data_IF_485197266349
#
_entry.id   IF_485197266349
#
_cell.length_a   1.000
_cell.length_b   1.000
_cell.length_c   1.000
_cell.angle_alpha   90.00
_cell.angle_beta   90.00
_cell.angle_gamma   90.00
#
_symmetry.space_group_name_H-M   'P 1'
#
loop_
_entity.id
_entity.type
_entity.pdbx_description
1 polymer ?
#
# COMPACT_ATOMS: atom_id res chain seq x y z
N UNK A 1 -31.28 -11.08 5.66
CA UNK A 1 -30.55 -9.95 6.14
C UNK A 1 -29.38 -10.60 6.39
N UNK A 2 -28.28 -9.98 5.62
CA UNK A 2 -26.67 -9.49 5.65
C UNK A 2 -26.30 -9.17 7.39
N UNK A 3 -25.84 -10.19 8.27
CA UNK A 3 -25.75 -9.94 9.15
C UNK A 3 -23.81 -9.08 9.68
N UNK A 4 -23.68 -8.50 10.60
CA UNK A 4 -22.37 -7.71 11.10
C UNK A 4 -21.53 -8.69 10.42
N UNK A 5 -21.18 -9.98 10.54
CA UNK A 5 -20.35 -11.18 10.40
C UNK A 5 -19.93 -11.95 9.32
N UNK A 6 -20.94 -11.18 8.15
CA UNK A 6 -21.09 -11.71 6.80
C UNK A 6 -20.18 -10.47 6.31
N UNK A 7 -20.51 -9.22 6.69
CA UNK A 7 -20.41 -8.39 6.19
C UNK A 7 -18.58 -8.33 6.69
N UNK A 8 -18.12 -8.47 7.83
CA UNK A 8 -16.49 -9.05 7.61
C UNK A 8 -16.04 -10.15 7.24
N UNK A 9 -16.71 -10.99 6.96
CA UNK A 9 -16.62 -12.25 6.45
C UNK A 9 -15.84 -11.91 5.35
N UNK A 10 -16.61 -11.27 4.35
CA UNK A 10 -16.88 -11.07 2.97
C UNK A 10 -15.75 -9.95 2.59
N UNK A 11 -15.68 -9.26 3.82
CA UNK A 11 -14.21 -7.98 3.88
C UNK A 11 -12.72 -8.84 4.06
N UNK A 12 -13.01 -9.87 4.21
CA UNK A 12 -11.72 -10.36 4.48
C UNK A 12 -11.27 -11.29 3.38
N UNK A 13 -12.65 -11.88 3.01
CA UNK A 13 -12.02 -12.85 1.42
C UNK A 13 -11.76 -11.95 0.34
N UNK A 14 -12.58 -10.68 0.27
CA UNK A 14 -11.87 -9.60 -0.78
C UNK A 14 -10.22 -9.34 -0.09
N UNK A 15 -10.03 -9.05 0.63
CA UNK A 15 -8.64 -8.30 1.10
C UNK A 15 -7.60 -9.55 1.10
N UNK A 16 -7.69 -10.49 0.92
CA UNK A 16 -6.78 -11.77 0.94
C UNK A 16 -7.19 -11.97 -0.79
N UNK A 17 -7.80 -11.76 -1.45
CA UNK A 17 -7.89 -11.81 -3.13
C UNK A 17 -7.11 -10.17 -3.40
N UNK A 18 -7.14 -9.63 -3.17
CA UNK A 18 -6.06 -8.28 -3.47
C UNK A 18 -4.88 -8.55 -3.08
N UNK A 19 -4.54 -9.47 -1.93
CA UNK A 19 -3.07 -9.07 -1.41
C UNK A 19 -2.37 -10.46 -2.38
N UNK A 20 -3.16 -11.47 -2.91
CA UNK A 20 -3.05 -12.74 -3.55
C UNK A 20 -2.82 -11.85 -4.89
N UNK A 21 -3.53 -11.07 -5.60
CA UNK A 21 -3.49 -10.52 -6.80
C UNK A 21 -1.88 -9.39 -7.15
N UNK A 22 -1.73 -9.19 -5.89
CA UNK A 22 -0.16 -8.29 -5.54
C UNK A 22 1.13 -8.92 -5.77
N UNK A 23 0.76 -10.17 -5.09
CA UNK A 23 1.49 -11.01 -4.79
C UNK A 23 2.30 -11.86 -6.29
N UNK A 24 1.20 -12.29 -7.21
CA UNK A 24 1.40 -12.53 -8.07
C UNK A 24 2.32 -11.93 -9.67
N UNK A 25 1.67 -10.53 -9.28
CA UNK A 25 2.74 -9.37 -10.24
C UNK A 25 4.23 -9.28 -9.49
N UNK A 26 4.43 -9.80 -8.56
CA UNK A 26 5.78 -9.54 -7.64
C UNK A 26 6.58 -11.32 -7.76
N UNK A 27 6.46 -12.02 -8.19
CA UNK A 27 6.91 -13.45 -8.50
C UNK A 27 7.30 -13.48 -9.76
N UNK A 28 7.28 -12.40 -10.86
CA UNK A 28 7.99 -12.33 -12.33
C UNK A 28 9.33 -11.93 -12.18
N UNK A 29 9.84 -11.34 -11.18
CA UNK A 29 11.69 -10.96 -11.18
C UNK A 29 12.48 -11.80 -10.74
N UNK A 30 12.29 -12.93 -11.60
CA UNK A 30 13.76 -13.50 -11.27
C UNK A 30 14.78 -12.46 -11.40
N UNK A 31 15.73 -12.92 -10.66
CA UNK A 31 17.19 -11.83 -10.31
C UNK A 31 18.18 -12.49 -11.29
N UNK A 32 18.28 -12.47 -12.82
CA UNK A 32 19.55 -12.68 -13.80
C UNK A 32 20.76 -11.99 -13.20
N UNK A 33 21.45 -12.43 -12.45
CA UNK A 33 23.34 -11.68 -12.05
C UNK A 33 23.89 -11.22 -13.69
N UNK A 34 23.67 -10.25 -13.84
CA UNK A 34 24.57 -9.38 -15.03
C UNK A 34 25.19 -8.24 -14.17
N UNK A 35 26.21 -7.37 -14.70
CA UNK A 35 26.07 -5.82 -14.06
C UNK A 35 25.41 -5.22 -15.02
N UNK A 36 23.81 -4.79 -15.06
CA UNK A 36 23.47 -4.36 -16.04
C UNK A 36 23.45 -3.33 -15.80
N UNK A 37 23.63 -1.92 -16.54
CA UNK A 37 23.67 -0.76 -16.69
C UNK A 37 22.15 -0.40 -16.16
N UNK A 38 22.04 1.03 -16.26
CA UNK A 38 20.94 1.62 -15.20
C UNK A 38 19.92 1.25 -16.01
N UNK A 39 18.77 0.25 -15.90
CA UNK A 39 17.60 -0.42 -16.35
C UNK A 39 17.00 1.47 -16.45
N UNK A 40 16.56 1.86 -17.65
CA UNK A 40 16.07 2.93 -17.66
C UNK A 40 14.84 3.42 -16.66
N UNK A 41 14.27 4.13 -16.75
CA UNK A 41 12.73 3.89 -15.44
C UNK A 41 11.67 3.36 -16.39
N UNK A 42 10.94 1.91 -15.69
CA UNK A 42 9.99 1.36 -16.55
C UNK A 42 8.99 2.45 -16.76
N UNK A 43 8.61 3.36 -15.76
CA UNK A 43 6.86 3.68 -16.07
C UNK A 43 8.00 5.09 -15.23
N UNK A 44 7.54 6.16 -16.49
CA UNK A 44 7.75 7.40 -15.88
C UNK A 44 6.02 8.26 -15.87
N UNK A 45 5.41 8.12 -15.01
CA UNK A 45 4.46 8.90 -14.70
C UNK A 45 3.93 10.17 -13.43
N UNK A 46 3.83 11.03 -14.97
CA UNK A 46 4.06 12.34 -14.01
C UNK A 46 2.65 12.64 -13.19
N UNK A 47 3.11 12.61 -11.73
CA UNK A 47 2.24 12.57 -10.63
C UNK A 47 1.58 13.55 -11.04
N UNK A 48 -0.03 14.30 -11.09
CA UNK A 48 -0.59 15.64 -10.86
C UNK A 48 -0.35 16.32 -9.33
N UNK A 49 0.29 17.42 -10.10
CA UNK A 49 0.68 18.69 -9.04
C UNK A 49 -0.72 18.52 -7.79
N UNK A 50 -0.66 17.79 -6.68
CA UNK A 50 -1.49 17.66 -5.85
C UNK A 50 -1.77 19.14 -4.79
N UNK A 51 -2.53 19.61 -4.93
CA UNK A 51 -2.62 21.00 -4.11
C UNK A 51 -2.96 20.42 -2.37
N UNK A 52 -2.41 21.29 -1.41
CA UNK A 52 -3.06 20.46 0.42
C UNK A 52 -3.92 21.65 0.59
N UNK A 53 -4.64 22.14 -0.67
CA UNK A 53 -6.21 23.19 -0.18
C UNK A 53 -6.69 22.37 0.42
N UNK A 54 -7.47 22.51 1.86
CA UNK A 54 -8.48 21.84 2.50
C UNK A 54 -8.48 20.88 2.63
N UNK A 55 -6.68 20.33 2.93
CA UNK A 55 -6.22 19.28 3.89
C UNK A 55 -6.38 19.69 5.12
N UNK A 56 -7.09 18.76 5.90
CA UNK A 56 -6.98 19.17 7.57
C UNK A 56 -5.90 18.09 8.11
N UNK A 57 -4.45 18.57 8.99
CA UNK A 57 -3.58 17.98 9.43
C UNK A 57 -4.56 17.91 10.93
N UNK A 58 -4.12 17.07 11.49
CA UNK A 58 -5.06 16.26 13.38
C UNK A 58 -4.03 15.98 13.55
N UNK A 59 -3.21 16.86 14.69
CA UNK A 59 -1.93 16.60 15.37
C UNK A 59 -2.59 15.92 16.50
N UNK A 60 -2.43 14.77 17.00
CA UNK A 60 -2.48 13.85 18.07
C UNK A 60 -1.60 14.04 19.32
N UNK A 61 -1.90 14.39 20.48
CA UNK A 61 -0.74 14.63 21.54
C UNK A 61 -0.69 13.37 22.82
N UNK A 62 0.59 13.04 22.57
CA UNK A 62 0.18 11.54 23.73
C UNK A 62 0.86 11.57 24.57
N UNK A 63 0.99 12.15 25.78
CA UNK A 63 1.93 12.57 27.01
C UNK A 63 2.63 11.16 27.15
N UNK A 64 3.59 10.67 27.15
CA UNK A 64 4.10 9.66 27.53
C UNK A 64 4.98 10.24 28.55
N UNK A 65 4.91 9.38 30.07
CA UNK A 65 6.02 9.47 31.46
C UNK A 65 7.27 9.48 30.52
N UNK A 66 8.41 10.22 31.12
CA UNK A 66 9.57 9.66 30.29
C UNK A 66 9.78 8.40 31.28
N UNK A 67 10.51 7.39 31.03
CA UNK A 67 10.96 6.26 30.97
C UNK A 67 10.31 4.88 31.96
N UNK A 68 10.40 4.14 31.36
CA UNK A 68 10.63 2.47 31.89
C UNK A 68 12.05 2.31 32.37
#
# INVERSE_FOLDING_TARGET
MMTRRDAFGSFALFAELLASAGRAEAQTQTPSSSPQAPRPPVFKHELPNVTMDDWEVTVSYVDYPPGR
#
